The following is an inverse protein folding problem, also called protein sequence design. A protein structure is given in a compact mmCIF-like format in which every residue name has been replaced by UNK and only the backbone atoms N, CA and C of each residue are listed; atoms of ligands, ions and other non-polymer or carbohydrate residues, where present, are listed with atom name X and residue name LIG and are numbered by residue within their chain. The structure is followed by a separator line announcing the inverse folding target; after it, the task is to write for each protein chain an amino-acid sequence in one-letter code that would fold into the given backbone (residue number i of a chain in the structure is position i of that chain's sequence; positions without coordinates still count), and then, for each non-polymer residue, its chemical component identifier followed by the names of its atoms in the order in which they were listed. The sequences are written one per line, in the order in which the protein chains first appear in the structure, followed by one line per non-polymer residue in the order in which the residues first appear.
data_IF_027344840206
#
_entry.id   IF_027344840206
#
_cell.length_a   1.000
_cell.length_b   1.000
_cell.length_c   1.000
_cell.angle_alpha   90.00
_cell.angle_beta   90.00
_cell.angle_gamma   90.00
#
_symmetry.space_group_name_H-M   'P 1'
#
loop_
_entity.id
_entity.type
_entity.pdbx_description
1 polymer ?
#
# COMPACT_ATOMS: atom_id res chain seq x y z
N UNK A 1 -15.95 0.02 0.53
CA UNK A 1 -15.63 -0.73 2.10
C UNK A 1 -16.15 -2.33 1.72
N UNK A 2 -14.93 -2.76 2.56
CA UNK A 2 -14.79 -4.09 2.13
C UNK A 2 -14.66 -4.56 3.81
N UNK A 3 -15.77 -5.56 3.91
CA UNK A 3 -15.68 -6.07 5.88
C UNK A 3 -14.90 -7.77 5.38
N UNK A 4 -13.87 -8.35 6.45
CA UNK A 4 -13.30 -9.09 6.44
C UNK A 4 -13.68 -9.79 7.75
N UNK A 5 -14.11 -11.26 7.82
CA UNK A 5 -13.92 -11.68 8.73
C UNK A 5 -12.55 -12.79 9.37
N UNK A 6 -11.98 -11.93 9.98
CA UNK A 6 -10.74 -12.29 10.77
C UNK A 6 -11.15 -13.36 11.66
N UNK A 7 -11.52 -13.30 12.34
CA UNK A 7 -11.71 -14.56 13.76
C UNK A 7 -13.57 -13.64 14.51
N UNK A 8 -13.56 -14.61 15.20
CA UNK A 8 -14.82 -14.60 15.71
C UNK A 8 -15.02 -13.27 16.55
N UNK A 9 -14.42 -12.52 17.20
CA UNK A 9 -14.13 -11.65 17.45
C UNK A 9 -13.53 -10.20 16.51
N UNK A 10 -12.94 -10.28 15.65
CA UNK A 10 -11.95 -9.46 15.19
C UNK A 10 -12.47 -9.13 13.75
N UNK A 11 -12.63 -7.94 13.62
CA UNK A 11 -13.38 -7.29 11.68
C UNK A 11 -11.88 -6.44 11.36
N UNK A 12 -11.92 -6.57 9.89
CA UNK A 12 -10.95 -6.05 9.28
C UNK A 12 -12.12 -4.99 7.97
N UNK A 13 -11.82 -3.70 8.21
CA UNK A 13 -12.73 -2.86 7.69
C UNK A 13 -12.02 -2.19 6.75
N UNK A 14 -11.73 -2.37 4.93
CA UNK A 14 -11.06 -1.82 4.22
C UNK A 14 -12.25 -0.65 3.72
N UNK A 15 -11.46 0.28 3.57
CA UNK A 15 -12.07 1.51 3.04
C UNK A 15 -11.27 1.59 1.93
N UNK A 16 -11.59 1.07 0.88
CA UNK A 16 -11.20 1.37 -0.91
C UNK A 16 -12.22 2.73 -1.12
N UNK A 17 -10.96 3.77 -0.49
CA UNK A 17 -11.63 5.21 -0.93
C UNK A 17 -11.00 5.98 -1.47
N UNK A 18 -10.90 6.79 -2.86
CA UNK A 18 -9.79 7.73 -3.03
C UNK A 18 -9.96 9.16 -2.50
N UNK A 19 -10.16 9.45 -1.12
CA UNK A 19 -10.21 10.89 -0.87
C UNK A 19 -9.61 10.18 0.67
N UNK A 20 -8.97 11.36 1.13
CA UNK A 20 -8.55 11.84 2.80
C UNK A 20 -9.59 11.40 3.50
N UNK A 21 -9.44 10.34 4.42
CA UNK A 21 -10.53 9.98 5.51
C UNK A 21 -10.21 10.92 6.59
N UNK A 22 -10.96 12.08 7.11
CA UNK A 22 -10.67 13.05 7.82
C UNK A 22 -11.19 12.03 9.66
N UNK A 23 -13.06 11.66 9.14
CA UNK A 23 -13.46 11.56 10.46
C UNK A 23 -14.04 9.94 9.47
N UNK A 24 -13.60 8.88 11.06
CA UNK A 24 -14.40 7.76 10.92
C UNK A 24 -15.23 7.82 11.91
N UNK A 25 -16.60 7.31 12.01
CA UNK A 25 -17.75 7.34 12.73
C UNK A 25 -18.46 5.67 12.93
N UNK A 26 -18.41 5.01 14.03
CA UNK A 26 -18.50 3.87 14.19
C UNK A 26 -20.15 3.80 14.92
N UNK A 27 -20.91 3.03 14.65
CA UNK A 27 -22.56 3.46 14.92
C UNK A 27 -22.97 2.19 14.90
N UNK A 28 -22.73 1.17 16.41
CA UNK A 28 -23.68 0.08 16.70
C UNK A 28 -24.19 0.54 18.14
N UNK A 29 -25.14 -0.66 18.38
CA UNK A 29 -25.30 -0.86 19.48
C UNK A 29 -24.69 -2.04 20.01
N UNK A 30 -23.63 -2.02 19.69
CA UNK A 30 -22.74 -3.25 20.08
C UNK A 30 -20.85 -2.65 20.58
N UNK A 31 -21.40 -0.90 20.16
CA UNK A 31 -19.71 0.10 20.06
C UNK A 31 -19.18 -0.22 21.66
N UNK A 32 -19.77 -0.34 22.58
CA UNK A 32 -19.71 -0.33 24.34
C UNK A 32 -18.87 -2.10 24.25
N UNK A 33 -19.24 -2.64 23.39
CA UNK A 33 -17.67 -4.47 23.33
C UNK A 33 -16.99 -3.98 23.00
N UNK A 34 -16.55 -2.80 21.83
CA UNK A 34 -15.12 -2.71 20.78
C UNK A 34 -14.57 -2.80 21.84
N UNK A 35 -13.09 -3.69 22.42
CA UNK A 35 -12.14 -3.86 22.97
C UNK A 35 -10.96 -2.98 22.54
N UNK A 36 -10.78 -2.61 21.08
CA UNK A 36 -9.74 -2.11 20.21
C UNK A 36 -10.12 -1.62 18.84
N UNK A 37 -9.70 -0.52 18.49
CA UNK A 37 -10.36 0.49 17.09
C UNK A 37 -8.41 0.83 16.35
N UNK A 38 -8.44 -0.07 15.48
CA UNK A 38 -6.96 -0.25 14.85
C UNK A 38 -7.40 0.65 13.49
N UNK A 39 -7.01 2.18 13.30
CA UNK A 39 -7.39 2.41 12.00
C UNK A 39 -5.27 2.61 11.74
N UNK A 40 -5.55 2.22 10.38
CA UNK A 40 -4.45 2.36 9.39
C UNK A 40 -4.56 3.22 8.11
N UNK A 41 -3.63 4.45 7.95
CA UNK A 41 -3.29 4.46 6.75
C UNK A 41 -2.82 3.68 5.63
N UNK A 42 -1.95 2.40 6.15
CA UNK A 42 -0.95 1.58 5.16
C UNK A 42 0.38 1.52 6.32
N UNK A 43 1.27 0.87 5.88
CA UNK A 43 2.52 1.12 6.66
C UNK A 43 3.32 1.04 5.77
N UNK A 44 4.83 2.18 6.39
CA UNK A 44 5.78 3.01 5.95
C UNK A 44 6.75 2.09 5.32
N UNK A 45 6.86 2.50 3.92
CA UNK A 45 7.11 1.30 2.94
C UNK A 45 8.82 1.67 2.85
N UNK A 46 8.91 3.21 2.34
CA UNK A 46 10.15 3.47 2.75
C UNK A 46 11.40 3.20 3.46
N UNK A 47 11.14 2.96 5.03
CA UNK A 47 11.83 2.97 5.73
C UNK A 47 13.50 1.72 5.08
N UNK A 48 14.50 2.07 5.37
CA UNK A 48 15.34 1.69 4.98
C UNK A 48 15.64 0.68 3.82
N UNK A 49 14.91 1.70 2.73
CA UNK A 49 15.22 1.09 1.13
C UNK A 49 16.09 1.94 0.80
N UNK A 50 16.63 1.50 -0.52
CA UNK A 50 17.47 2.53 -1.20
C UNK A 50 17.42 3.70 -1.01
N UNK A 51 18.54 4.31 -1.37
CA UNK A 51 18.28 6.38 -1.57
C UNK A 51 19.74 6.32 -2.20
N UNK A 52 19.33 7.52 -3.08
CA UNK A 52 20.63 8.63 -3.99
C UNK A 52 20.20 9.62 -4.02
N UNK A 53 20.98 10.80 -3.62
CA UNK A 53 20.88 12.04 -4.14
C UNK A 53 22.30 12.24 -5.49
N UNK A 54 21.52 13.73 -5.55
CA UNK A 54 22.59 13.97 -7.27
C UNK A 54 24.16 14.51 -6.35
N UNK A 55 23.73 15.34 -4.96
CA UNK A 55 25.22 15.45 -4.32
C UNK A 55 24.84 15.47 -2.51
N UNK A 56 26.08 15.50 -2.07
CA UNK A 56 26.21 15.07 -0.24
C UNK A 56 26.70 16.95 -0.11
N UNK A 57 25.69 17.05 1.13
CA UNK A 57 26.47 18.97 1.56
C UNK A 57 27.91 18.75 1.93
N UNK A 58 28.52 19.43 1.67
CA UNK A 58 30.51 18.95 1.99
C UNK A 58 30.78 17.80 1.78
N UNK A 59 30.23 17.15 0.98
CA UNK A 59 30.96 15.53 0.72
C UNK A 59 30.67 14.79 2.21
N UNK A 60 29.90 14.99 3.08
CA UNK A 60 30.19 14.92 4.58
C UNK A 60 28.84 13.96 4.88
N UNK A 61 29.43 12.36 5.22
CA UNK A 61 28.76 11.53 5.24
C UNK A 61 27.13 11.72 6.19
N UNK A 62 27.09 12.41 7.17
CA UNK A 62 26.08 13.19 8.19
C UNK A 62 24.88 13.49 7.52
N UNK A 63 25.56 13.97 5.83
CA UNK A 63 24.11 14.56 5.28
C UNK A 63 23.56 13.34 3.79
N UNK A 64 23.94 11.98 4.08
CA UNK A 64 23.38 11.17 3.55
C UNK A 64 22.14 10.77 3.27
N UNK A 65 21.86 10.34 1.74
CA UNK A 65 19.86 10.43 1.28
C UNK A 65 19.53 9.53 2.33
N UNK A 66 20.27 8.38 2.71
CA UNK A 66 20.01 7.03 3.31
C UNK A 66 19.20 7.82 5.35
N UNK A 67 19.63 9.31 5.44
CA UNK A 67 18.78 9.50 6.71
C UNK A 67 17.85 9.59 6.29
N UNK A 68 17.17 10.08 5.22
CA UNK A 68 15.73 10.18 5.03
C UNK A 68 14.64 9.27 4.80
N UNK A 69 14.77 7.93 5.13
CA UNK A 69 14.41 6.95 5.60
C UNK A 69 14.45 5.64 6.66
N UNK A 70 15.07 6.65 7.38
CA UNK A 70 15.73 5.74 8.79
C UNK A 70 14.90 5.79 9.72
N UNK A 71 13.56 6.45 9.99
CA UNK A 71 12.63 5.75 10.75
C UNK A 71 12.58 6.85 11.65
N UNK A 72 13.90 7.89 11.61
CA UNK A 72 13.95 8.74 12.72
C UNK A 72 13.41 10.49 12.47
N UNK A 73 12.37 10.50 12.80
CA UNK A 73 12.01 11.98 12.22
C UNK A 73 12.82 12.92 13.34
N UNK A 74 13.58 13.62 12.81
CA UNK A 74 13.82 14.81 13.13
C UNK A 74 13.39 16.34 13.18
N UNK A 75 14.05 17.16 14.06
CA UNK A 75 13.01 18.76 14.15
C UNK A 75 14.38 19.38 13.62
N UNK A 76 15.27 19.02 13.00
CA UNK A 76 16.63 19.91 12.61
C UNK A 76 17.51 19.19 12.15
N UNK A 77 17.81 19.69 10.79
CA UNK A 77 18.91 19.09 10.03
C UNK A 77 20.70 19.83 10.33
N UNK A 78 20.45 20.86 10.78
CA UNK A 78 21.98 21.68 10.99
C UNK A 78 22.76 20.92 11.71
N UNK A 79 22.74 19.57 12.68
CA UNK A 79 22.95 18.54 13.05
C UNK A 79 23.95 17.67 12.33
N UNK A 80 23.44 17.43 11.22
CA UNK A 80 23.37 16.46 10.09
C UNK A 80 22.14 15.28 10.52
N UNK A 81 22.29 14.00 9.91
CA UNK A 81 21.84 12.49 9.96
C UNK A 81 20.24 13.54 9.27
N UNK A 82 20.20 13.84 7.80
CA UNK A 82 19.21 14.18 7.08
C UNK A 82 19.95 13.77 5.93
N UNK A 83 19.03 13.70 4.57
CA UNK A 83 19.32 13.98 3.60
C UNK A 83 19.37 15.88 3.43
N UNK A 84 20.60 15.89 2.97
CA UNK A 84 20.79 17.55 2.34
C UNK A 84 21.94 17.07 0.74
N UNK A 85 21.57 18.09 0.05
CA UNK A 85 22.16 18.29 -1.25
C UNK A 85 23.45 19.02 -1.03
N UNK A 86 24.28 19.15 -1.77
CA UNK A 86 25.55 20.38 -1.97
C UNK A 86 24.99 21.74 -2.26
N UNK A 87 26.09 22.89 -1.22
CA UNK A 87 25.51 24.44 -1.86
C UNK A 87 26.19 24.69 -3.22
N UNK A 88 26.87 23.92 -4.35
CA UNK A 88 27.14 24.08 -5.23
C UNK A 88 26.16 22.96 -6.22
N UNK A 89 25.59 22.71 -6.56
CA UNK A 89 24.38 21.58 -7.05
C UNK A 89 23.31 22.46 -7.78
N UNK A 90 23.28 22.69 -8.95
CA UNK A 90 22.33 23.53 -9.47
C UNK A 90 20.82 22.68 -9.59
N UNK A 91 21.01 21.42 -9.57
CA UNK A 91 20.18 20.48 -9.96
C UNK A 91 19.67 19.10 -9.03
N UNK A 92 20.00 19.67 -7.77
CA UNK A 92 19.32 18.97 -6.60
C UNK A 92 18.13 18.46 -6.99
N UNK A 93 18.61 16.71 -6.58
CA UNK A 93 17.18 15.96 -5.96
C UNK A 93 17.84 14.98 -5.32
N UNK A 94 16.77 13.89 -4.94
CA UNK A 94 16.84 12.63 -4.06
C UNK A 94 15.92 12.01 -4.63
N UNK A 95 16.57 10.82 -4.65
CA UNK A 95 15.56 9.42 -5.12
C UNK A 95 15.62 8.22 -3.88
N UNK A 96 14.27 7.66 -3.94
CA UNK A 96 14.00 6.16 -2.82
C UNK A 96 13.78 5.02 -4.53
N UNK A 97 14.49 4.38 -4.04
CA UNK A 97 14.19 2.84 -5.00
C UNK A 97 13.81 2.24 -4.04
N UNK A 98 12.59 1.20 -4.18
CA UNK A 98 11.74 0.47 -3.48
C UNK A 98 12.52 -1.01 -3.86
N UNK A 99 12.59 -2.12 -3.20
CA UNK A 99 13.30 -3.60 -3.20
C UNK A 99 11.99 -3.99 -4.54
N UNK A 100 11.16 -3.45 -4.07
CA UNK A 100 10.03 -4.46 -5.37
C UNK A 100 8.78 -3.08 -5.38
N UNK A 101 7.69 -3.41 -6.76
CA UNK A 101 7.04 -2.55 -6.66
C UNK A 101 5.80 -3.02 -5.39
N UNK A 102 5.43 -1.61 -4.90
CA UNK A 102 4.26 -1.33 -4.21
C UNK A 102 3.41 -0.60 -4.26
N UNK A 103 2.00 -0.25 -4.00
CA UNK A 103 0.87 0.08 -4.16
C UNK A 103 0.71 1.39 -3.17
N UNK A 104 1.18 2.27 -3.28
CA UNK A 104 1.56 3.98 -2.42
C UNK A 104 0.52 4.89 -2.57
N UNK A 105 -0.33 5.31 -1.53
CA UNK A 105 -1.14 6.31 -1.68
C UNK A 105 -0.95 7.37 -0.92
N UNK A 106 0.18 8.05 0.04
CA UNK A 106 0.67 8.89 0.88
C UNK A 106 1.83 8.70 1.24
N UNK A 107 2.58 9.94 0.93
CA UNK A 107 3.80 10.17 1.26
C UNK A 107 3.89 11.32 1.90
N UNK A 108 4.69 11.18 2.66
CA UNK A 108 4.87 12.47 3.89
C UNK A 108 6.78 12.84 3.54
N UNK A 109 6.22 14.02 3.49
CA UNK A 109 8.65 14.74 3.66
C UNK A 109 8.12 15.68 5.22
N UNK A 110 8.83 15.26 5.67
CA UNK A 110 9.50 15.91 6.83
C UNK A 110 10.47 16.98 6.69
N UNK A 111 10.10 18.02 7.13
CA UNK A 111 11.61 18.71 6.00
C UNK A 111 12.21 19.60 7.92
N UNK A 112 12.98 20.12 7.65
CA UNK A 112 13.33 20.82 8.72
C UNK A 112 13.15 22.31 9.13
N UNK A 113 12.84 22.51 10.27
CA UNK A 113 12.44 23.41 11.12
C UNK A 113 13.45 24.81 11.38
N UNK A 114 14.74 24.22 10.59
CA UNK A 114 15.69 25.76 10.55
C UNK A 114 15.98 25.68 9.46
N UNK A 115 15.17 25.50 8.46
CA UNK A 115 15.59 26.07 7.08
C UNK A 115 14.35 25.61 5.75
N UNK A 116 13.51 25.38 6.41
CA UNK A 116 12.03 25.09 6.06
C UNK A 116 11.66 25.50 4.67
N UNK A 117 12.59 26.62 4.37
CA UNK A 117 12.38 27.52 3.07
C UNK A 117 12.98 26.46 1.59
N UNK A 118 14.08 25.09 2.16
CA UNK A 118 14.47 24.77 1.36
C UNK A 118 13.58 23.43 0.59
N UNK A 119 12.67 23.63 0.94
CA UNK A 119 11.46 22.37 0.41
C UNK A 119 10.72 23.61 -0.30
N UNK A 120 10.39 24.97 -0.10
CA UNK A 120 9.67 25.13 -1.12
C UNK A 120 9.48 25.00 -3.03
N UNK A 121 8.56 24.89 -3.31
CA UNK A 121 8.32 24.32 -4.68
C UNK A 121 9.12 23.04 -5.01
N UNK A 122 9.37 22.64 -4.03
CA UNK A 122 9.59 20.80 -4.73
C UNK A 122 9.05 20.66 -5.52
N UNK A 123 9.74 19.66 -6.48
CA UNK A 123 8.43 18.67 -7.49
C UNK A 123 9.06 17.17 -6.98
N UNK A 124 7.90 16.30 -6.42
CA UNK A 124 7.64 15.05 -6.64
C UNK A 124 7.43 14.37 -7.46
N UNK A 125 8.08 12.90 -8.18
CA UNK A 125 7.52 12.32 -9.32
C UNK A 125 7.41 11.24 -8.95
N UNK A 126 6.93 10.22 -9.06
CA UNK A 126 6.08 9.12 -9.05
C UNK A 126 6.67 8.16 -10.01
N UNK A 127 7.03 6.93 -9.53
CA UNK A 127 8.08 6.31 -11.24
C UNK A 127 7.25 4.71 -11.03
N UNK A 128 6.96 4.43 -12.03
CA UNK A 128 6.90 2.62 -12.33
C UNK A 128 8.42 1.92 -12.51
N UNK A 129 8.61 0.67 -12.71
CA UNK A 129 9.55 0.02 -12.85
C UNK A 129 10.72 0.05 -14.28
N UNK A 130 9.38 0.87 -15.21
CA UNK A 130 10.76 1.30 -16.41
C UNK A 130 10.84 2.90 -16.09
N UNK A 131 11.18 3.02 -14.74
CA UNK A 131 11.30 4.97 -14.61
C UNK A 131 10.29 5.94 -15.41
N UNK A 132 9.19 5.09 -15.96
CA UNK A 132 7.84 6.08 -16.30
C UNK A 132 7.21 6.77 -15.19
N UNK A 133 6.93 8.03 -15.60
CA UNK A 133 6.09 9.51 -14.55
C UNK A 133 5.16 8.75 -14.86
N UNK A 134 4.50 8.56 -13.25
CA UNK A 134 2.79 7.83 -13.32
C UNK A 134 2.00 9.09 -12.71
N UNK A 135 2.85 10.22 -11.72
CA UNK A 135 2.70 11.53 -11.46
C UNK A 135 3.34 12.01 -10.88
N UNK A 136 3.01 13.42 -11.08
CA UNK A 136 4.07 14.69 -10.40
C UNK A 136 3.12 15.49 -9.70
N UNK A 137 4.05 15.67 -8.50
CA UNK A 137 3.26 17.46 -7.38
C UNK A 137 3.94 18.05 -7.75
N UNK A 138 3.40 19.58 -7.32
CA UNK A 138 5.06 20.51 -7.31
C UNK A 138 3.96 21.15 -5.70
N UNK A 139 4.95 21.20 -4.87
CA UNK A 139 4.80 21.82 -3.90
C UNK A 139 4.03 23.22 -4.10
N UNK A 140 3.16 24.15 -2.90
CA UNK A 140 2.65 25.18 -3.30
C UNK A 140 3.49 26.20 -2.87
N UNK A 141 4.52 26.01 -2.41
CA UNK A 141 5.45 27.11 -1.77
C UNK A 141 5.37 27.85 -0.51
N UNK A 142 4.35 27.11 0.17
CA UNK A 142 4.38 27.62 1.33
C UNK A 142 5.21 26.67 2.14
N UNK A 143 5.70 27.19 3.56
CA UNK A 143 6.70 26.42 4.53
C UNK A 143 6.02 25.92 5.40
N UNK A 144 6.37 24.77 5.60
CA UNK A 144 5.63 23.69 6.66
C UNK A 144 6.72 22.79 6.96
N UNK A 145 6.65 22.70 8.32
CA UNK A 145 7.49 21.45 8.84
C UNK A 145 6.66 20.29 7.98
N UNK A 146 5.95 20.11 7.61
CA UNK A 146 6.05 18.29 7.02
C UNK A 146 4.86 18.81 5.61
N UNK A 147 4.99 17.96 4.57
CA UNK A 147 4.15 17.70 3.65
C UNK A 147 3.45 16.51 2.76
N UNK A 148 2.01 16.47 3.18
CA UNK A 148 1.36 15.45 3.02
C UNK A 148 0.88 15.09 1.38
N UNK A 149 1.68 14.39 0.40
CA UNK A 149 1.02 13.92 -0.91
C UNK A 149 -0.06 13.07 -0.90
N UNK A 150 -0.85 12.99 -1.56
CA UNK A 150 -1.71 12.00 -1.69
C UNK A 150 -1.52 11.64 -3.59
N UNK A 151 -2.11 10.21 -3.78
CA UNK A 151 -1.87 9.79 -4.77
C UNK A 151 -2.80 8.36 -4.40
N UNK A 152 -4.13 8.57 -5.30
CA UNK A 152 -4.75 7.53 -4.89
C UNK A 152 -4.98 6.65 -6.28
N UNK A 153 -4.21 5.85 -6.49
CA UNK A 153 -3.96 4.95 -7.61
C UNK A 153 -3.34 3.56 -7.49
N UNK A 154 -4.09 2.28 -8.31
CA UNK A 154 -3.88 0.91 -7.83
C UNK A 154 -2.27 0.82 -8.62
N UNK A 155 -2.12 1.52 -9.40
CA UNK A 155 -0.35 1.22 -10.02
C UNK A 155 0.69 0.84 -9.21
N UNK A 156 1.47 0.17 -9.52
CA UNK A 156 2.37 -0.60 -8.90
C UNK A 156 4.07 0.88 -8.76
N UNK A 157 4.54 0.93 -7.60
CA UNK A 157 5.10 2.31 -7.80
C UNK A 157 6.53 1.53 -6.86
N UNK A 158 8.00 1.56 -8.26
CA UNK A 158 8.73 1.37 -8.12
C UNK A 158 10.23 2.07 -7.56
N UNK A 159 10.03 3.62 -7.78
CA UNK A 159 10.80 4.67 -7.10
C UNK A 159 9.86 6.23 -7.06
N UNK A 160 10.35 6.90 -6.52
CA UNK A 160 9.97 8.65 -6.18
C UNK A 160 11.13 9.10 -6.23
N UNK A 161 11.51 10.31 -7.09
CA UNK A 161 12.34 11.21 -7.24
C UNK A 161 11.50 12.41 -6.57
N UNK A 162 12.36 13.06 -5.99
CA UNK A 162 12.35 14.56 -5.16
C UNK A 162 13.04 15.40 -6.24
N UNK A 163 12.69 16.41 -6.35
CA UNK A 163 13.61 17.68 -6.80
C UNK A 163 13.34 18.92 -6.82
N UNK A 164 13.94 20.26 -6.16
CA UNK A 164 14.30 21.58 -6.04
C UNK A 164 14.92 22.39 -6.72
N UNK A 165 14.26 23.14 -7.55
CA UNK A 165 15.20 23.69 -8.93
C UNK A 165 14.25 25.62 -8.15
N UNK A 166 13.65 25.90 -7.14
CA UNK A 166 13.89 27.10 -6.49
C UNK A 166 15.07 27.51 -6.02
N UNK A 167 15.24 28.99 -6.21
CA UNK A 167 16.46 29.95 -6.21
C UNK A 167 15.66 31.07 -4.96
N UNK A 168 16.42 30.74 -3.80
CA UNK A 168 16.27 32.06 -3.00
C UNK A 168 17.37 33.14 -2.95
N UNK A 169 17.12 34.35 -2.48
CA UNK A 169 17.81 35.39 -2.97
C UNK A 169 19.43 35.70 -2.53
N UNK A 170 19.43 35.03 -0.95
CA UNK A 170 20.11 34.74 -0.30
C UNK A 170 21.01 33.50 -0.23
N UNK A 171 20.15 32.71 -1.24
CA UNK A 171 21.09 31.43 -1.33
C UNK A 171 20.70 30.84 -2.79
N UNK A 172 21.56 31.72 -4.00
CA UNK A 172 21.49 31.41 -4.81
C UNK A 172 21.35 29.97 -5.79
N UNK A 173 21.45 29.12 -5.14
CA UNK A 173 22.18 27.33 -5.32
C UNK A 173 20.44 27.08 -4.10
N UNK A 174 19.77 25.91 -5.25
CA UNK A 174 18.96 25.08 -5.03
C UNK A 174 19.29 24.16 -4.02
N UNK A 175 18.10 23.71 -3.32
CA UNK A 175 18.45 22.54 -2.39
C UNK A 175 17.73 21.58 -2.36
N UNK A 176 17.85 20.44 -2.22
CA UNK A 176 17.10 19.17 -1.18
C UNK A 176 17.01 18.98 0.08
N UNK A 177 16.57 19.41 1.32
CA UNK A 177 16.84 19.11 2.49
C UNK A 177 15.19 18.60 3.34
N UNK A 178 15.98 16.67 3.54
CA UNK A 178 14.77 16.17 3.87
C UNK A 178 14.94 15.74 5.04
N UNK A 179 14.39 15.97 6.75
CA UNK A 179 14.55 15.25 7.68
C UNK A 179 14.28 13.92 7.64
N UNK A 180 13.00 13.55 7.35
CA UNK A 180 12.77 11.91 7.22
C UNK A 180 10.89 11.81 5.83
N UNK A 181 11.26 11.14 5.02
CA UNK A 181 10.45 10.47 3.69
C UNK A 181 9.94 9.66 4.03
N UNK A 182 8.55 9.37 4.22
CA UNK A 182 7.52 8.03 4.53
C UNK A 182 7.06 8.03 3.11
N UNK A 183 6.82 6.75 2.76
CA UNK A 183 6.10 5.80 2.24
C UNK A 183 4.85 5.22 2.11
N UNK A 184 3.01 5.53 2.45
CA UNK A 184 2.43 4.76 3.00
C UNK A 184 1.54 4.13 1.98
N UNK A 185 1.27 2.54 2.09
CA UNK A 185 0.78 1.72 1.55
C UNK A 185 0.54 0.46 1.73
N UNK A 186 0.66 -0.80 0.49
CA UNK A 186 0.14 -1.73 0.79
C UNK A 186 1.15 -2.47 -0.41
N UNK A 187 1.21 -3.72 -0.30
CA UNK A 187 1.48 -5.09 -0.91
C UNK A 187 1.04 -5.19 -2.72
N UNK A 188 1.58 -5.35 -3.95
CA UNK A 188 1.08 -5.48 -4.87
C UNK A 188 0.20 -6.75 -4.38
N UNK A 189 -0.82 -7.17 -5.23
CA UNK A 189 -1.96 -7.99 -5.41
C UNK A 189 -1.13 -9.10 -5.40
N UNK A 190 -1.04 -9.96 -4.52
CA UNK A 190 -0.57 -11.68 -4.82
C UNK A 190 0.42 -11.69 -3.75
N UNK A 191 1.46 -11.05 -2.87
CA UNK A 191 2.31 -10.61 -2.22
C UNK A 191 1.28 -10.21 -0.51
N UNK A 192 1.80 -10.77 0.42
CA UNK A 192 1.60 -10.36 1.82
C UNK A 192 2.58 -10.44 2.58
N UNK A 193 2.46 -9.81 4.00
CA UNK A 193 3.32 -9.59 4.95
C UNK A 193 4.12 -8.50 5.32
N UNK A 194 5.22 -8.14 6.36
CA UNK A 194 5.48 -6.96 6.67
C UNK A 194 6.76 -6.40 5.55
N UNK A 195 7.45 -7.64 4.96
CA UNK A 195 8.25 -7.05 4.02
C UNK A 195 7.73 -7.45 2.41
N UNK A 196 6.49 -7.73 1.96
CA UNK A 196 5.73 -8.23 1.00
C UNK A 196 6.36 -9.50 0.27
N UNK A 197 7.04 -10.21 0.75
CA UNK A 197 7.79 -11.25 0.41
C UNK A 197 7.42 -12.52 0.53
N UNK A 198 6.01 -12.86 0.70
CA UNK A 198 5.39 -13.98 0.73
C UNK A 198 4.23 -14.25 -0.03
N UNK A 199 4.31 -15.33 -0.74
CA UNK A 199 3.07 -15.13 -1.56
C UNK A 199 1.45 -15.74 -1.45
N UNK A 200 0.59 -15.15 -1.99
CA UNK A 200 -0.67 -15.85 -1.41
C UNK A 200 -0.22 -17.03 -2.26
N UNK A 201 -1.69 -17.70 -1.11
CA UNK A 201 -2.19 -19.39 -1.61
C UNK A 201 -2.39 -19.20 -2.55
N UNK A 202 -2.53 -20.45 -3.45
CA UNK A 202 -3.00 -20.74 -5.08
C UNK A 202 -4.30 -20.35 -5.08
N UNK A 203 -5.20 -20.75 -4.53
CA UNK A 203 -6.54 -20.00 -4.77
C UNK A 203 -7.03 -18.88 -4.36
N UNK A 204 -6.04 -17.94 -4.01
CA UNK A 204 -6.49 -16.36 -3.51
C UNK A 204 -5.15 -15.79 -3.79
N UNK A 205 -4.82 -16.16 -5.32
CA UNK A 205 -3.41 -15.46 -5.72
C UNK A 205 -3.49 -14.22 -5.73
N UNK A 206 -4.15 -13.52 -6.26
CA UNK A 206 -4.10 -11.98 -6.32
C UNK A 206 -5.65 -11.34 -5.27
N UNK A 207 -5.85 -11.75 -3.78
CA UNK A 207 -6.84 -11.63 -3.05
C UNK A 207 -6.59 -12.41 -1.76
N UNK A 208 -5.29 -12.44 -1.26
CA UNK A 208 -4.96 -12.78 -0.12
C UNK A 208 -5.17 -11.66 1.09
N UNK A 209 -5.54 -11.96 2.13
CA UNK A 209 -5.06 -11.06 3.51
C UNK A 209 -4.10 -10.34 3.25
N UNK A 210 -3.35 -9.14 3.86
CA UNK A 210 -2.13 -8.76 3.87
C UNK A 210 -1.35 -9.33 4.47
N UNK A 211 -2.19 -8.98 6.04
CA UNK A 211 -1.54 -9.38 7.50
C UNK A 211 -0.96 -10.88 7.49
N UNK A 212 -1.67 -12.14 7.10
CA UNK A 212 -1.62 -13.57 7.10
C UNK A 212 -0.92 -14.49 6.26
N UNK A 213 -1.80 -13.61 4.95
CA UNK A 213 -1.62 -14.27 3.31
C UNK A 213 -2.78 -15.36 3.36
N UNK A 214 -3.64 -15.43 4.32
CA UNK A 214 -4.73 -16.28 4.47
C UNK A 214 -6.22 -15.99 3.07
N UNK A 215 -6.94 -16.72 2.30
CA UNK A 215 -7.95 -16.49 1.87
C UNK A 215 -9.29 -15.88 2.58
N UNK A 216 -9.48 -14.67 1.79
CA UNK A 216 -10.90 -14.18 2.32
C UNK A 216 -12.03 -15.10 1.33
N UNK A 217 -12.51 -15.80 2.32
CA UNK A 217 -13.44 -16.37 1.88
C UNK A 217 -14.95 -15.53 1.83
N UNK A 218 -15.75 -15.10 0.70
CA UNK A 218 -17.00 -14.08 0.94
C UNK A 218 -16.16 -12.73 1.31
N UNK A 219 -15.48 -11.88 0.74
CA UNK A 219 -15.51 -10.61 1.02
C UNK A 219 -17.26 -9.92 1.03
N UNK A 220 -17.89 -9.58 1.74
CA UNK A 220 -19.84 -9.24 1.86
C UNK A 220 -19.32 -8.20 1.66
N UNK A 221 -19.66 -7.50 0.03
CA UNK A 221 -19.89 -6.52 -0.17
C UNK A 221 -20.72 -5.25 0.32
N UNK A 222 -20.88 -4.72 1.65
CA UNK A 222 -21.86 -4.08 2.57
C UNK A 222 -22.46 -2.88 1.58
N UNK A 223 -22.16 -2.90 0.40
CA UNK A 223 -22.32 -1.33 -0.63
C UNK A 223 -23.27 -2.34 -1.36
N UNK A 224 -24.91 -2.92 -0.89
CA UNK A 224 -25.81 -2.51 -1.56
C UNK A 224 -26.53 -1.22 -0.81
N UNK A 225 -26.61 0.03 -1.85
CA UNK A 225 -27.36 0.89 -1.36
C UNK A 225 -28.68 0.71 -1.04
N UNK A 226 -29.62 -0.37 -1.15
CA UNK A 226 -30.79 -0.43 -0.90
C UNK A 226 -30.88 -0.73 0.72
N UNK A 227 -29.39 -1.26 1.92
CA UNK A 227 -29.90 -1.11 3.04
C UNK A 227 -30.51 -0.08 3.74
N UNK A 228 -30.59 0.87 3.19
CA UNK A 228 -31.17 2.10 4.08
C UNK A 228 -32.34 2.17 4.38
N UNK A 229 -32.92 0.16 3.84
CA UNK A 229 -34.50 0.16 4.18
C UNK A 229 -34.49 -1.33 4.92
N UNK A 230 -33.95 -1.21 5.33
CA UNK A 230 -33.79 -2.87 6.43
C UNK A 230 -34.25 -2.47 7.46
N UNK A 231 -35.45 -2.18 8.05
CA UNK A 231 -36.11 -2.46 9.25
C UNK A 231 -35.65 -3.23 9.87
N UNK A 232 -34.43 -3.46 11.39
CA UNK A 232 -34.05 -4.30 11.97
C UNK A 232 -34.80 -5.56 12.67
N UNK A 233 -35.60 -6.01 11.65
CA UNK A 233 -37.02 -7.46 12.00
C UNK A 233 -35.88 -8.25 10.99
N UNK A 234 -34.68 -9.10 11.74
CA UNK A 234 -34.49 -10.23 10.51
C UNK A 234 -35.58 -11.51 10.48
N UNK A 235 -36.72 -11.02 11.00
CA UNK A 235 -37.75 -12.13 10.35
C UNK A 235 -38.52 -11.86 9.32
N UNK A 236 -38.06 -10.90 8.67
CA UNK A 236 -39.13 -11.07 7.83
C UNK A 236 -38.25 -11.32 5.93
N UNK A 237 -36.61 -11.73 5.93
CA UNK A 237 -36.10 -11.94 4.77
C UNK A 237 -36.38 -13.73 4.81
N UNK A 238 -37.86 -13.99 4.60
CA UNK A 238 -38.44 -15.34 3.94
C UNK A 238 -38.66 -15.11 2.97
N UNK A 239 -37.59 -16.44 2.31
CA UNK A 239 -37.44 -16.87 1.53
C UNK A 239 -38.82 -17.62 0.80
N UNK A 240 -39.48 -16.32 -0.15
CA UNK A 240 -40.50 -16.96 -0.75
C UNK A 240 -40.48 -15.97 -1.89
N UNK A 241 -39.67 -16.48 -3.06
CA UNK A 241 -39.72 -16.58 -4.18
C UNK A 241 -40.08 -17.21 -5.05
N UNK A 242 -41.42 -17.60 -4.77
CA UNK A 242 -42.05 -19.07 -5.51
C UNK A 242 -41.99 -18.29 -6.88
N UNK A 243 -40.98 -18.50 -8.16
CA UNK A 243 -41.24 -18.58 -9.53
C UNK A 243 -40.88 -19.96 -10.04
N UNK A 244 -42.47 -20.14 -10.18
CA UNK A 244 -42.76 -21.66 -10.84
C UNK A 244 -42.16 -21.11 -12.16
N UNK A 245 -40.84 -21.56 -12.72
CA UNK A 245 -40.63 -21.94 -14.15
C UNK A 245 -40.17 -23.66 -14.41
N UNK A 246 -41.06 -24.10 -15.34
CA UNK A 246 -41.10 -25.30 -15.53
C UNK A 246 -39.61 -25.91 -16.70
N UNK A 247 -38.97 -26.55 -16.75
CA UNK A 247 -38.83 -27.65 -17.88
C UNK A 247 -37.28 -28.26 -17.89
N UNK A 248 -37.64 -29.42 -18.07
CA UNK A 248 -36.90 -30.32 -18.40
C UNK A 248 -35.50 -30.35 -18.05
N UNK A 249 -35.68 -31.86 -16.95
CA UNK A 249 -34.74 -32.96 -17.07
C UNK A 249 -34.29 -34.19 -18.42
N UNK A 250 -33.52 -34.38 -18.69
CA UNK A 250 -33.00 -35.47 -19.93
C UNK A 250 -32.43 -34.71 -20.94
N UNK A 251 -31.14 -34.60 -21.43
CA UNK A 251 -30.79 -35.68 -22.52
C UNK A 251 -29.83 -36.69 -21.89
N UNK A 252 -29.44 -37.76 -23.01
CA UNK A 252 -28.86 -38.63 -23.17
C UNK A 252 -27.67 -37.92 -24.41
N UNK A 253 -26.65 -38.51 -23.93
CA UNK A 253 -25.83 -38.09 -25.08
C UNK A 253 -25.13 -39.32 -24.93
N UNK A 254 -25.34 -40.37 -26.01
CA UNK A 254 -24.51 -42.31 -26.12
C UNK A 254 -23.08 -41.88 -26.40
N UNK A 255 -22.36 -43.05 -26.33
CA UNK A 255 -21.49 -43.43 -27.16
C UNK A 255 -21.52 -43.47 -28.35
N UNK A 256 -20.13 -42.91 -29.04
CA UNK A 256 -19.84 -43.51 -30.15
C UNK A 256 -18.12 -42.62 -30.61
N UNK A 257 -17.80 -43.16 -31.55
CA UNK A 257 -16.55 -43.17 -32.20
C UNK A 257 -15.13 -43.12 -31.47
N UNK A 258 -14.33 -43.79 -31.57
CA UNK A 258 -13.74 -44.88 -32.44
C UNK A 258 -13.00 -44.66 -33.57
N UNK A 259 -11.67 -44.57 -33.29
CA UNK A 259 -10.41 -44.95 -34.52
C UNK A 259 -10.15 -42.86 -34.53
N UNK A 260 -9.19 -42.70 -34.07
CA UNK A 260 -7.97 -41.64 -34.65
C UNK A 260 -7.13 -41.50 -34.55
N UNK A 261 -6.35 -42.12 -33.80
CA UNK A 261 -4.60 -42.79 -32.89
C UNK A 261 -3.61 -42.95 -34.28
N UNK A 262 -3.87 -42.03 -35.24
CA UNK A 262 -2.88 -42.20 -36.19
C UNK A 262 -2.22 -41.00 -36.94
N UNK A 263 -2.33 -39.77 -36.46
CA UNK A 263 -1.99 -38.70 -37.04
C UNK A 263 -1.80 -37.76 -36.13
N UNK A 264 -2.05 -38.11 -34.47
CA UNK A 264 -1.80 -37.06 -33.28
C UNK A 264 -0.52 -37.14 -33.18
N UNK A 265 0.13 -38.81 -33.19
CA UNK A 265 1.59 -38.97 -32.81
C UNK A 265 2.87 -38.02 -33.68
N UNK A 266 2.22 -37.96 -35.24
CA UNK A 266 3.13 -37.11 -35.71
C UNK A 266 3.30 -35.83 -35.84
N UNK A 267 2.27 -35.46 -35.34
CA UNK A 267 2.38 -33.60 -35.20
C UNK A 267 2.87 -33.43 -33.80
N UNK A 268 2.42 -34.03 -32.45
CA UNK A 268 3.31 -33.93 -31.01
C UNK A 268 5.17 -34.16 -31.49
N UNK A 269 5.20 -35.37 -32.04
CA UNK A 269 6.50 -35.56 -32.41
C UNK A 269 7.18 -34.96 -32.95
N UNK A 270 6.50 -33.52 -34.16
CA UNK A 270 7.09 -32.76 -35.00
C UNK A 270 7.07 -31.62 -33.56
N UNK A 271 6.36 -31.26 -32.87
CA UNK A 271 6.37 -30.17 -32.36
C UNK A 271 7.61 -30.53 -30.99
N UNK A 272 7.71 -31.26 -30.47
CA UNK A 272 8.36 -31.70 -29.23
C UNK A 272 10.17 -31.99 -30.08
N UNK A 273 10.16 -32.10 -31.26
CA UNK A 273 10.98 -32.11 -32.39
C UNK A 273 11.37 -30.57 -32.42
N UNK A 274 10.82 -29.56 -32.98
CA UNK A 274 10.96 -28.60 -32.93
C UNK A 274 11.43 -27.59 -31.82
N UNK A 275 10.55 -27.95 -30.72
CA UNK A 275 10.78 -27.45 -28.99
C UNK A 275 12.35 -27.81 -28.69
N UNK A 276 12.71 -29.25 -28.52
CA UNK A 276 14.10 -29.66 -28.91
C UNK A 276 15.28 -29.25 -29.51
N UNK A 277 14.51 -28.82 -31.12
CA UNK A 277 15.35 -27.73 -31.83
C UNK A 277 15.57 -26.28 -32.07
N UNK A 278 14.40 -25.96 -31.32
CA UNK A 278 14.75 -24.20 -30.23
C UNK A 278 15.94 -24.19 -29.33
N UNK A 279 15.08 -25.54 -28.29
CA UNK A 279 16.14 -25.40 -27.58
C UNK A 279 17.76 -25.77 -27.20
N UNK A 280 17.77 -26.50 -28.40
CA UNK A 280 19.19 -27.04 -28.53
C UNK A 280 19.76 -25.60 -29.17
N UNK A 281 18.82 -24.37 -30.06
CA UNK A 281 19.33 -23.12 -30.41
C UNK A 281 19.84 -22.46 -29.62
N UNK A 282 19.04 -22.06 -28.71
CA UNK A 282 19.03 -21.64 -27.23
C UNK A 282 19.91 -21.84 -26.27
N UNK A 283 20.50 -23.36 -26.23
CA UNK A 283 21.36 -23.92 -25.45
C UNK A 283 22.63 -23.57 -26.14
N UNK A 284 23.27 -23.82 -27.08
CA UNK A 284 24.17 -23.27 -28.17
C UNK A 284 24.28 -22.03 -28.25
N UNK A 285 23.38 -20.95 -28.37
CA UNK A 285 23.70 -19.79 -27.63
C UNK A 285 23.67 -19.67 -26.26
N UNK A 286 23.63 -20.48 -25.58
CA UNK A 286 23.72 -19.92 -24.14
C UNK A 286 25.14 -20.63 -23.76
N UNK A 287 25.48 -21.65 -24.11
CA UNK A 287 26.89 -22.12 -23.93
C UNK A 287 28.03 -21.46 -24.66
N UNK A 288 28.21 -20.26 -24.99
CA UNK A 288 28.54 -19.64 -25.45
C UNK A 288 28.79 -18.16 -24.72
N UNK A 289 28.25 -17.82 -23.66
CA UNK A 289 27.92 -16.95 -22.81
C UNK A 289 27.65 -17.18 -21.09
N UNK A 290 27.78 -18.25 -20.65
CA UNK A 290 27.93 -18.84 -19.45
C UNK A 290 29.01 -20.03 -18.90
N UNK A 291 29.94 -20.55 -18.81
CA UNK A 291 31.16 -21.31 -18.35
C UNK A 291 30.70 -20.33 -16.85
N UNK A 292 29.94 -21.34 -15.80
CA UNK A 292 30.50 -21.55 -14.44
C UNK A 292 29.31 -20.65 -13.66
N UNK A 293 28.31 -21.09 -12.84
CA UNK A 293 27.93 -21.37 -11.77
C UNK A 293 26.63 -22.52 -11.56
N UNK A 294 27.19 -23.77 -11.18
CA UNK A 294 25.85 -24.52 -10.59
C UNK A 294 25.40 -24.34 -9.24
N UNK A 295 24.21 -24.09 -8.13
CA UNK A 295 24.04 -24.10 -7.12
C UNK A 295 22.63 -25.01 -7.05
N UNK A 296 21.97 -26.32 -6.29
CA UNK A 296 21.09 -26.77 -6.36
C UNK A 296 19.66 -26.19 -5.50
N UNK A 297 18.52 -26.09 -5.52
CA UNK A 297 17.23 -26.18 -5.30
C UNK A 297 17.06 -27.49 -3.81
N UNK A 298 16.27 -27.10 -3.04
CA UNK A 298 15.44 -27.93 -1.91
C UNK A 298 14.21 -27.94 -1.77
N UNK A 299 13.34 -28.96 -1.51
CA UNK A 299 11.61 -28.55 -1.75
C UNK A 299 11.30 -29.50 -0.13
N UNK A 300 10.22 -28.65 0.33
CA UNK A 300 9.23 -29.85 1.43
C UNK A 300 7.97 -29.27 1.66
N UNK A 301 7.36 -29.86 1.93
CA UNK A 301 5.72 -30.01 1.56
C UNK A 301 4.84 -29.94 2.95
N UNK A 302 3.74 -29.56 2.62
CA UNK A 302 1.99 -29.21 3.39
C UNK A 302 1.97 -29.92 4.57
N UNK A 303 1.01 -29.44 5.49
CA UNK A 303 -0.17 -30.18 5.92
C UNK A 303 -1.16 -29.20 6.40
N UNK A 304 -2.53 -29.60 6.24
CA UNK A 304 -4.10 -29.13 6.41
C UNK A 304 -4.14 -28.94 8.05
N UNK A 305 -5.27 -28.08 8.08
CA UNK A 305 -6.17 -28.03 9.48
C UNK A 305 -7.28 -27.46 9.19
N UNK A 306 -8.63 -28.34 10.12
CA UNK A 306 -10.25 -27.89 9.34
C UNK A 306 -10.62 -26.91 10.08
N UNK A 307 -11.86 -26.63 9.30
CA UNK A 307 -13.23 -25.27 9.48
C UNK A 307 -13.80 -25.77 11.20
N UNK A 308 -14.02 -24.83 11.30
CA UNK A 308 -15.04 -24.34 12.81
C UNK A 308 -16.13 -23.30 12.30
N UNK A 309 -17.10 -23.90 12.85
CA UNK A 309 -18.67 -23.23 12.19
C UNK A 309 -18.85 -21.59 12.92
N UNK A 310 -19.38 -21.08 12.32
CA UNK A 310 -19.74 -19.85 12.13
C UNK A 310 -21.00 -18.81 13.10
N UNK A 311 -20.97 -17.98 13.77
CA UNK A 311 -22.11 -17.63 14.64
C UNK A 311 -22.46 -16.28 14.01
N UNK A 312 -23.82 -16.01 13.90
CA UNK A 312 -24.44 -14.84 13.17
C UNK A 312 -24.34 -13.67 14.44
N UNK A 313 -23.84 -12.35 13.51
CA UNK A 313 -24.26 -11.53 14.41
C UNK A 313 -24.96 -10.28 13.69
N UNK A 314 -25.53 -9.67 14.57
CA UNK A 314 -26.32 -8.07 13.82
C UNK A 314 -25.15 -7.31 13.32
N UNK A 315 -25.95 -6.34 12.45
CA UNK A 315 -25.03 -5.43 11.11
C UNK A 315 -24.27 -4.41 12.47
N UNK A 316 -22.94 -3.74 12.27
CA UNK A 316 -21.93 -2.58 12.04
C UNK A 316 -22.32 -2.04 10.85
N UNK A 317 -22.68 -0.86 11.52
CA UNK A 317 -23.29 0.41 10.55
C UNK A 317 -21.42 1.23 10.59
N UNK A 318 -20.83 1.54 9.70
CA UNK A 318 -19.51 2.37 9.29
C UNK A 318 -19.69 3.43 8.57
N UNK A 319 -19.68 4.61 9.11
CA UNK A 319 -19.82 6.04 7.97
C UNK A 319 -17.96 6.35 8.06
N UNK A 320 -17.98 6.87 7.12
CA UNK A 320 -15.98 7.45 6.40
C UNK A 320 -17.20 8.65 5.79
N UNK A 321 -16.73 9.64 6.10
CA UNK A 321 -17.23 11.42 5.75
C UNK A 321 -15.29 11.69 4.80
N UNK A 322 -15.63 12.09 3.63
CA UNK A 322 -14.55 12.75 3.22
C UNK A 322 -15.17 14.38 3.79
N UNK A 323 -14.64 15.44 3.50
CA UNK A 323 -15.14 16.52 4.14
C UNK A 323 -14.17 17.25 2.12
N UNK A 324 -14.76 17.86 1.54
CA UNK A 324 -14.52 18.59 0.23
C UNK A 324 -14.35 19.99 0.97
N UNK A 325 -12.90 20.03 1.15
CA UNK A 325 -12.42 21.77 1.22
C UNK A 325 -12.81 22.66 0.40
N UNK A 326 -13.96 23.50 0.61
CA UNK A 326 -13.94 24.22 -0.21
C UNK A 326 -13.23 25.15 0.53
N UNK A 327 -12.25 26.19 -0.32
CA UNK A 327 -11.44 27.31 0.70
C UNK A 327 -12.04 28.48 0.41
N UNK A 328 -13.14 28.84 1.07
CA UNK A 328 -13.27 30.44 0.79
C UNK A 328 -12.28 30.89 1.22
N UNK A 329 -11.76 32.39 0.75
CA UNK A 329 -10.86 32.98 0.98
C UNK A 329 -11.45 33.93 2.33
N UNK A 330 -10.96 33.90 3.59
CA UNK A 330 -10.52 34.55 4.83
C UNK A 330 -10.92 36.15 4.82
N UNK A 331 -11.79 36.97 4.69
CA UNK A 331 -11.28 38.54 5.20
C UNK A 331 -10.89 38.56 6.55
N UNK A 332 -10.27 39.56 6.60
CA UNK A 332 -9.62 39.89 8.27
C UNK A 332 -10.97 39.50 9.43
N UNK A 333 -10.48 39.33 10.09
CA UNK A 333 -11.00 39.09 11.44
C UNK A 333 -10.04 39.35 12.51
N UNK A 334 -10.27 39.76 13.61
CA UNK A 334 -9.36 40.87 14.88
C UNK A 334 -8.74 39.40 15.61
N UNK A 335 -7.79 39.34 16.42
CA UNK A 335 -7.21 38.93 17.42
C UNK A 335 -8.24 38.29 18.27
N UNK A 336 -8.27 37.28 18.71
CA UNK A 336 -8.76 36.43 20.11
C UNK A 336 -7.79 35.58 20.44
N UNK A 337 -6.89 35.64 21.65
CA UNK A 337 -6.50 34.55 21.69
C UNK A 337 -6.86 33.18 22.01
N UNK A 338 -6.74 32.21 21.75
CA UNK A 338 -7.36 30.52 22.58
C UNK A 338 -6.20 29.85 21.80
N UNK A 339 -5.23 29.11 23.18
CA UNK A 339 -4.30 28.20 22.49
C UNK A 339 -4.91 26.65 22.94
N UNK A 340 -4.51 26.44 21.45
CA UNK A 340 -4.31 24.60 21.63
C UNK A 340 -3.44 24.07 20.87
N UNK A 341 -3.26 23.29 21.62
CA UNK A 341 -1.91 22.37 21.16
C UNK A 341 -1.95 21.59 20.70
N UNK A 342 -1.22 21.25 19.42
CA UNK A 342 -2.27 19.68 18.93
C UNK A 342 -0.78 19.50 18.75
N UNK A 343 -0.54 18.18 18.63
CA UNK A 343 0.51 17.17 17.79
C UNK A 343 0.48 15.76 18.12
N UNK A 344 0.26 14.95 17.81
CA UNK A 344 0.49 13.93 17.77
C UNK A 344 0.10 12.34 18.80
N UNK A 345 -0.49 11.37 17.79
CA UNK A 345 -0.44 9.75 17.83
C UNK A 345 -1.43 9.88 19.48
N UNK A 346 -2.58 9.29 18.91
CA UNK A 346 -3.15 8.49 20.40
C UNK A 346 -2.73 7.20 20.53
N UNK A 347 -1.83 6.31 21.01
CA UNK A 347 -2.00 5.34 21.53
C UNK A 347 -2.13 5.39 22.77
N UNK A 348 -3.70 4.72 22.77
CA UNK A 348 -4.30 4.85 23.98
C UNK A 348 -4.03 3.35 24.62
N UNK A 349 -2.84 3.23 25.76
CA UNK A 349 -1.82 1.53 26.10
C UNK A 349 -2.53 1.97 27.69
N UNK A 350 -3.52 0.86 27.76
CA UNK A 350 -4.39 0.80 29.02
C UNK A 350 -3.38 -0.32 29.71
N UNK A 351 -2.68 -0.59 30.08
CA UNK A 351 -2.07 -1.15 31.36
C UNK A 351 -2.02 -0.75 32.63
N UNK A 352 -2.93 -1.87 33.21
CA UNK A 352 -2.86 -1.38 34.82
C UNK A 352 -2.03 -1.32 35.36
N UNK A 353 -1.81 -0.58 36.16
CA UNK A 353 -1.07 -0.58 37.30
C UNK A 353 -1.27 -0.74 38.25
N UNK A 354 -0.99 -2.32 38.88
CA UNK A 354 -0.62 -2.44 40.05
C UNK A 354 0.00 -1.78 41.24
N UNK A 355 -0.39 -1.05 42.24
CA UNK A 355 0.29 -0.59 43.09
C UNK A 355 1.20 -1.51 44.00
N UNK A 356 2.60 -1.23 44.06
CA UNK A 356 3.16 -1.73 45.43
C UNK A 356 3.92 -0.79 45.67
N UNK A 357 3.68 -0.11 46.83
CA UNK A 357 4.29 0.62 48.11
C UNK A 357 5.76 0.20 48.23
N UNK A 358 7.01 0.70 48.55
CA UNK A 358 7.70 1.05 49.65
C UNK A 358 8.91 2.01 49.23
#
# INVERSE_FOLDING_TARGET
MKMFYIDALTFDIRCDVNDAIDQLTIESNIVDYICSLRVSGGRNLAIFQSTNQSSTLNNNSLFSAQYAVDGVIKDTCGSGYCANTSSNDNTPSWQITFDQPYILNTFILYNSNDAQERLKYFVIHILDSNRSILFTKQGDGVNRPRYTVLYFSILAIAAVNLSNMYRFDYEPVPYVSINEFEAYGECVPGLWGLECNNLCKRECRDSCLMEDGSCTNEAIDVFDSKCANCSWDMSQCNTIGNTTDRFITESDFGTGFGAGFGAGVAVTLAIVGATIFIWYIIQWRRSKLKAGMSVKEHSYDQTDVTQKESHRYQGIKVQVSSKEKTYEPMEDAHVGVTSTRNNADVYVNTENNYDETF
#
